data_IF_043739086929
#
_entry.id   IF_043739086929
#
_cell.length_a   1.000
_cell.length_b   1.000
_cell.length_c   1.000
_cell.angle_alpha   90.00
_cell.angle_beta   90.00
_cell.angle_gamma   90.00
#
_symmetry.space_group_name_H-M   'P 1'
#
loop_
_entity.id
_entity.type
_entity.pdbx_description
1 polymer ?
#
# COMPACT_ATOMS: atom_id res chain seq x y z
N UNK A 1 13.88 34.88 -14.15
CA UNK A 1 13.97 33.49 -14.16
C UNK A 1 13.81 32.25 -12.82
N UNK A 2 14.25 33.08 -11.71
CA UNK A 2 14.64 32.18 -10.87
C UNK A 2 13.45 32.11 -9.86
N UNK A 3 12.29 33.07 -10.04
CA UNK A 3 11.09 33.11 -9.69
C UNK A 3 10.28 31.13 -10.46
N UNK A 4 10.63 30.85 -11.52
CA UNK A 4 10.02 29.88 -12.27
C UNK A 4 10.91 28.89 -11.34
N UNK A 5 11.90 28.88 -11.38
CA UNK A 5 12.68 27.33 -11.01
C UNK A 5 12.06 27.01 -9.68
N UNK A 6 11.70 27.77 -8.88
CA UNK A 6 11.20 27.55 -7.01
C UNK A 6 9.93 27.05 -7.64
N UNK A 7 9.06 27.02 -8.71
CA UNK A 7 7.81 26.58 -8.56
C UNK A 7 7.75 25.15 -9.53
N UNK A 8 8.66 25.15 -10.58
CA UNK A 8 9.31 23.61 -11.08
C UNK A 8 9.50 22.82 -9.97
N UNK A 9 10.06 23.13 -8.96
CA UNK A 9 11.05 22.40 -7.79
C UNK A 9 9.79 21.99 -7.19
N UNK A 10 8.81 22.82 -6.67
CA UNK A 10 7.76 22.38 -5.84
C UNK A 10 6.80 21.48 -6.38
N UNK A 11 6.62 21.51 -7.72
CA UNK A 11 6.11 20.57 -8.29
C UNK A 11 6.78 19.25 -9.02
N UNK A 12 7.73 18.96 -8.77
CA UNK A 12 8.81 17.83 -8.84
C UNK A 12 8.49 17.49 -7.41
N UNK A 13 8.56 17.95 -6.38
CA UNK A 13 8.64 17.59 -5.53
C UNK A 13 7.35 16.71 -4.65
N UNK A 14 6.07 17.63 -5.11
CA UNK A 14 4.86 17.04 -4.84
C UNK A 14 4.26 15.87 -5.64
N UNK A 15 4.74 15.52 -6.95
CA UNK A 15 5.06 14.63 -7.91
C UNK A 15 5.48 12.91 -6.84
N UNK A 16 6.26 13.32 -6.40
CA UNK A 16 7.44 12.49 -5.87
C UNK A 16 6.80 11.79 -4.36
N UNK A 17 5.89 12.31 -3.95
CA UNK A 17 5.67 12.06 -2.84
C UNK A 17 4.46 10.82 -3.05
N UNK A 18 3.47 11.05 -4.42
CA UNK A 18 2.63 10.15 -4.75
C UNK A 18 3.39 9.03 -5.29
N UNK A 19 4.36 8.60 -5.50
CA UNK A 19 5.03 7.32 -5.72
C UNK A 19 4.93 6.06 -4.19
N UNK A 20 5.06 6.85 -2.93
CA UNK A 20 5.44 6.16 -2.47
C UNK A 20 4.37 5.78 -1.75
N UNK A 21 3.28 6.04 -1.92
CA UNK A 21 1.94 5.64 -1.05
C UNK A 21 1.31 4.31 -1.73
N UNK A 22 1.67 3.92 -2.46
CA UNK A 22 1.12 2.55 -2.92
C UNK A 22 2.35 1.47 -2.75
N UNK A 23 2.80 0.92 -1.65
CA UNK A 23 3.09 0.09 -1.13
C UNK A 23 2.46 -0.84 -1.33
N UNK A 24 3.03 -2.06 -2.25
CA UNK A 24 2.48 -3.75 -1.77
C UNK A 24 2.49 -3.94 -0.62
N UNK A 25 1.41 -4.59 0.23
CA UNK A 25 1.44 -5.34 1.35
C UNK A 25 2.78 -6.30 1.20
N UNK A 26 3.72 -6.18 1.94
CA UNK A 26 4.69 -7.18 1.79
C UNK A 26 4.30 -8.33 2.80
N UNK A 27 3.94 -9.53 2.52
CA UNK A 27 3.89 -10.59 2.51
C UNK A 27 5.55 -11.16 3.23
N UNK A 28 5.66 -10.92 4.63
CA UNK A 28 7.10 -11.79 5.14
C UNK A 28 7.14 -13.06 4.64
N UNK A 29 8.18 -13.65 3.96
CA UNK A 29 7.89 -15.58 3.80
C UNK A 29 8.57 -15.91 4.93
N UNK A 30 9.32 -15.36 5.41
CA UNK A 30 10.30 -16.12 6.71
C UNK A 30 9.46 -16.46 7.94
N UNK A 31 9.29 -17.82 7.35
CA UNK A 31 9.02 -18.81 8.63
C UNK A 31 9.63 -19.72 9.32
N UNK A 32 9.97 -19.37 10.68
CA UNK A 32 10.64 -20.04 11.59
C UNK A 32 10.46 -20.29 12.53
N UNK A 33 11.41 -21.48 13.40
CA UNK A 33 11.34 -22.22 14.90
C UNK A 33 12.35 -22.53 15.13
N UNK A 34 12.75 -22.36 16.21
CA UNK A 34 14.17 -23.19 16.63
C UNK A 34 13.65 -24.49 17.20
N UNK A 35 12.53 -24.64 17.57
CA UNK A 35 12.61 -26.24 18.12
C UNK A 35 12.94 -26.96 19.05
N UNK A 36 14.09 -25.69 20.07
CA UNK A 36 15.08 -26.84 21.11
C UNK A 36 14.15 -26.70 22.00
N UNK A 37 14.14 -27.97 22.38
CA UNK A 37 13.35 -28.76 23.89
C UNK A 37 12.13 -29.06 23.71
N UNK A 38 11.47 -29.34 22.43
CA UNK A 38 10.19 -29.19 22.18
C UNK A 38 9.56 -30.60 21.56
N UNK A 39 8.88 -30.91 22.93
CA UNK A 39 8.03 -32.68 22.28
C UNK A 39 6.94 -32.25 21.41
N UNK A 40 6.41 -31.39 20.98
CA UNK A 40 5.50 -31.69 20.20
C UNK A 40 5.04 -29.75 19.11
N UNK A 41 6.19 -29.07 19.08
CA UNK A 41 6.39 -27.42 18.88
C UNK A 41 6.86 -27.75 17.33
N UNK A 42 6.22 -26.40 16.82
CA UNK A 42 6.92 -25.91 15.49
C UNK A 42 5.80 -26.04 14.19
N UNK A 43 4.83 -25.98 15.05
CA UNK A 43 3.48 -26.24 13.63
C UNK A 43 2.94 -24.76 12.99
N UNK A 44 3.48 -24.63 12.03
CA UNK A 44 3.53 -23.06 11.84
C UNK A 44 2.50 -23.63 10.34
N UNK A 45 1.54 -22.91 10.07
CA UNK A 45 0.39 -22.92 9.22
C UNK A 45 0.72 -21.27 8.31
N UNK A 46 1.20 -22.02 7.19
CA UNK A 46 1.36 -20.37 5.74
C UNK A 46 0.49 -20.97 4.72
N UNK A 47 -0.63 -20.06 5.13
CA UNK A 47 -1.91 -20.05 3.90
C UNK A 47 -1.76 -18.27 3.26
N UNK A 48 -1.71 -18.58 1.66
CA UNK A 48 -1.58 -17.66 1.31
C UNK A 48 -3.58 -17.20 1.02
N UNK A 49 -3.57 -15.71 1.46
CA UNK A 49 -4.49 -14.89 1.94
C UNK A 49 -5.26 -14.54 0.65
N UNK A 50 -5.63 -14.34 -0.55
CA UNK A 50 -6.24 -13.27 -1.17
C UNK A 50 -7.53 -12.59 -0.02
N UNK A 51 -7.22 -11.42 -0.03
CA UNK A 51 -8.43 -10.87 0.36
C UNK A 51 -8.50 -9.31 -0.36
N UNK A 52 -9.66 -9.10 -0.77
CA UNK A 52 -10.08 -7.70 -1.88
C UNK A 52 -9.89 -6.44 -1.15
N UNK A 53 -8.72 -6.17 -1.02
CA UNK A 53 -8.69 -4.64 -0.11
C UNK A 53 -8.86 -3.48 -1.24
N UNK A 54 -10.18 -2.73 -1.61
CA UNK A 54 -10.29 -1.60 -2.31
C UNK A 54 -10.29 -0.23 -1.29
N UNK A 55 -8.93 0.37 -1.55
CA UNK A 55 -8.54 1.65 -1.21
C UNK A 55 -9.03 2.80 -2.45
N UNK A 56 -10.30 3.46 -2.19
CA UNK A 56 -10.58 4.49 -3.18
C UNK A 56 -11.15 5.61 -2.16
N UNK A 57 -11.00 6.73 -3.06
CA UNK A 57 -11.89 7.60 -2.75
C UNK A 57 -10.49 8.59 -2.13
N UNK A 58 -9.47 8.45 -1.80
CA UNK A 58 -8.49 9.71 -1.85
C UNK A 58 -8.01 10.48 -3.01
N UNK A 59 -7.93 12.05 -2.15
CA UNK A 59 -7.76 13.58 -2.81
C UNK A 59 -7.50 14.38 -1.89
N UNK A 60 -5.93 14.41 -2.37
CA UNK A 60 -5.05 15.37 -1.67
C UNK A 60 -4.74 16.70 -2.54
N UNK A 61 -5.26 17.65 -1.69
CA UNK A 61 -5.19 18.91 -2.99
C UNK A 61 -4.05 20.20 -1.66
N UNK A 62 -3.00 20.79 -2.21
CA UNK A 62 -1.82 21.56 -1.43
C UNK A 62 -2.18 23.05 -1.66
N UNK A 63 -2.89 23.50 -3.06
CA UNK A 63 -3.27 25.01 -2.90
C UNK A 63 -4.42 25.19 -3.73
N UNK A 64 -5.41 23.87 -3.75
CA UNK A 64 -6.66 23.94 -4.23
C UNK A 64 -7.64 22.79 -3.55
N UNK A 65 -8.60 22.85 -4.89
CA UNK A 65 -10.20 21.59 -3.90
C UNK A 65 -9.76 20.41 -4.16
N UNK A 66 -9.39 19.46 -3.33
CA UNK A 66 -9.72 18.37 -4.09
C UNK A 66 -10.88 17.67 -3.50
N UNK A 67 -11.31 16.80 -4.63
CA UNK A 67 -12.76 15.93 -4.65
C UNK A 67 -12.57 14.31 -5.02
N UNK A 68 -13.07 13.56 -3.97
CA UNK A 68 -12.85 11.98 -4.48
C UNK A 68 -13.84 11.27 -4.33
N UNK A 69 -14.52 10.34 -5.30
CA UNK A 69 -15.47 9.98 -5.30
C UNK A 69 -14.99 8.18 -5.85
N UNK A 70 -16.03 7.37 -5.19
CA UNK A 70 -15.94 5.76 -5.17
C UNK A 70 -17.23 5.56 -5.77
N UNK A 71 -17.65 5.03 -7.03
CA UNK A 71 -18.64 4.06 -7.00
C UNK A 71 -18.34 2.86 -7.65
N UNK A 72 -18.96 1.36 -7.71
CA UNK A 72 -18.83 0.89 -8.05
C UNK A 72 -17.37 -0.07 -7.72
N UNK A 73 -16.83 -0.22 -6.23
CA UNK A 73 -15.63 -0.35 -5.72
C UNK A 73 -14.51 -1.54 -5.71
N UNK A 74 -15.76 -2.77 -6.60
CA UNK A 74 -15.56 -4.09 -7.28
C UNK A 74 -14.56 -4.49 -6.44
N UNK A 75 -13.91 -4.42 -5.51
CA UNK A 75 -12.96 -5.71 -4.56
C UNK A 75 -13.66 -6.89 -4.11
N UNK A 76 -13.41 -8.30 -5.37
CA UNK A 76 -14.02 -9.00 -5.01
C UNK A 76 -12.63 -10.36 -5.14
N UNK A 77 -12.85 -10.65 -4.61
CA UNK A 77 -11.98 -12.46 -3.87
C UNK A 77 -13.00 -13.61 -4.93
N UNK A 78 -11.93 -14.44 -6.12
CA UNK A 78 -12.97 -15.07 -7.08
C UNK A 78 -12.05 -15.86 -6.18
N UNK A 79 -13.13 -17.36 -5.44
CA UNK A 79 -12.49 -18.51 -5.27
C UNK A 79 -12.95 -19.48 -5.50
N UNK A 80 -11.85 -20.31 -6.54
CA UNK A 80 -12.12 -21.80 -7.32
C UNK A 80 -13.07 -22.96 -6.46
#
# INVERSE_FOLDING_TARGET
MLKKAFAASAIVAAAAGVLLTGAPAMANSNVSTSGNGSILGGNQLVADLDVPINVCGNAIAVLGVAGANCTDSGATVKNW
#
